data_IF_593416794262
#
_entry.id   IF_593416794262
#
_cell.length_a   1.000
_cell.length_b   1.000
_cell.length_c   1.000
_cell.angle_alpha   90.00
_cell.angle_beta   90.00
_cell.angle_gamma   90.00
#
_symmetry.space_group_name_H-M   'P 1'
#
loop_
_entity.id
_entity.type
_entity.pdbx_description
1 polymer ?
#
# COMPACT_ATOMS: atom_id res chain seq x y z
N UNK A 1 31.53 -12.86 -15.51
CA UNK A 1 31.73 -12.25 -17.14
C UNK A 1 30.65 -12.86 -18.20
N UNK A 2 29.76 -12.58 -18.61
CA UNK A 2 29.15 -12.70 -19.91
C UNK A 2 29.76 -12.23 -21.17
N UNK A 3 29.86 -12.96 -21.92
CA UNK A 3 31.17 -12.97 -22.73
C UNK A 3 30.34 -12.41 -24.23
N UNK A 4 29.66 -10.80 -23.88
CA UNK A 4 29.16 -10.18 -25.03
C UNK A 4 29.84 -10.77 -26.60
N UNK A 5 29.00 -11.16 -27.68
CA UNK A 5 29.86 -11.17 -29.08
C UNK A 5 29.82 -9.76 -29.92
N UNK A 6 31.29 -9.39 -29.65
CA UNK A 6 31.92 -8.30 -30.30
C UNK A 6 31.11 -8.54 -31.46
N UNK A 7 30.78 -7.12 -32.26
CA UNK A 7 30.43 -6.84 -33.65
C UNK A 7 31.11 -6.89 -34.38
N UNK A 8 31.35 -7.72 -35.68
CA UNK A 8 32.90 -7.48 -36.87
C UNK A 8 32.79 -6.12 -37.01
N UNK A 9 31.73 -5.38 -37.36
CA UNK A 9 31.77 -4.54 -37.70
C UNK A 9 32.49 -3.19 -36.67
N UNK A 10 33.76 -2.92 -36.67
CA UNK A 10 34.17 -2.05 -35.97
C UNK A 10 34.14 -0.81 -36.16
N UNK A 11 33.03 -0.05 -37.07
CA UNK A 11 31.98 1.53 -36.55
C UNK A 11 31.22 1.74 -35.19
N UNK A 12 31.46 2.27 -34.51
CA UNK A 12 30.86 2.81 -33.43
C UNK A 12 29.42 2.99 -33.60
N UNK A 13 28.40 2.82 -33.25
CA UNK A 13 26.60 3.40 -33.44
C UNK A 13 25.97 4.09 -33.68
N UNK A 14 26.92 5.17 -32.06
CA UNK A 14 26.74 6.42 -31.95
C UNK A 14 27.57 7.40 -32.58
N UNK A 15 28.84 7.31 -32.62
CA UNK A 15 29.12 8.10 -33.15
C UNK A 15 30.40 8.13 -34.60
N UNK A 16 30.06 6.71 -34.96
CA UNK A 16 30.56 6.37 -36.20
C UNK A 16 32.58 6.46 -36.15
N UNK A 17 33.01 6.46 -35.04
CA UNK A 17 34.20 6.75 -34.79
C UNK A 17 34.66 4.94 -34.89
N UNK A 18 36.28 4.13 -35.35
CA UNK A 18 36.29 3.72 -35.57
C UNK A 18 36.93 2.73 -33.89
N UNK A 19 35.99 1.53 -33.65
CA UNK A 19 36.37 1.07 -32.42
C UNK A 19 37.09 -0.21 -32.85
N UNK A 20 38.34 0.01 -32.08
CA UNK A 20 39.29 -1.78 -32.73
C UNK A 20 39.20 -2.13 -31.00
N UNK A 21 39.07 -1.69 -30.10
CA UNK A 21 38.66 -2.63 -28.97
C UNK A 21 37.02 -2.90 -28.18
N UNK A 22 36.99 -2.97 -26.97
CA UNK A 22 35.51 -3.79 -26.88
C UNK A 22 34.68 -2.15 -26.78
N UNK A 23 35.32 -0.89 -26.33
CA UNK A 23 34.80 -0.02 -26.31
C UNK A 23 35.27 0.60 -27.28
N UNK A 24 34.38 1.62 -27.76
CA UNK A 24 34.39 3.50 -28.45
C UNK A 24 35.00 4.13 -27.66
N UNK A 25 36.58 4.46 -27.95
CA UNK A 25 37.54 5.37 -27.83
C UNK A 25 37.05 6.80 -27.33
N UNK A 26 35.97 7.32 -28.36
CA UNK A 26 35.40 9.04 -28.14
C UNK A 26 34.41 8.91 -27.30
N UNK A 27 33.23 7.63 -27.21
CA UNK A 27 32.11 8.27 -26.49
C UNK A 27 31.60 6.65 -25.32
N UNK A 28 33.01 5.79 -25.55
CA UNK A 28 32.80 4.96 -24.50
C UNK A 28 31.59 3.71 -24.49
N UNK A 29 30.95 3.30 -25.86
CA UNK A 29 30.32 2.76 -25.83
C UNK A 29 30.53 1.32 -26.09
N UNK A 30 30.06 0.35 -25.80
CA UNK A 30 30.20 -1.27 -26.42
C UNK A 30 30.32 -1.58 -27.45
N UNK A 31 30.86 -1.93 -28.14
CA UNK A 31 30.63 -2.29 -29.53
C UNK A 31 29.79 -3.29 -29.79
N UNK A 32 28.82 -4.09 -29.22
CA UNK A 32 28.14 -5.62 -29.16
C UNK A 32 26.96 -5.28 -30.13
N UNK A 33 26.54 -6.41 -30.49
CA UNK A 33 25.26 -6.33 -31.07
C UNK A 33 24.37 -5.93 -30.34
N UNK A 34 23.38 -5.12 -31.31
CA UNK A 34 21.89 -4.71 -30.50
C UNK A 34 20.86 -5.22 -30.59
N UNK A 35 20.61 -5.98 -31.57
CA UNK A 35 19.40 -7.02 -31.24
C UNK A 35 19.55 -8.13 -30.02
N UNK A 36 19.04 -7.92 -28.77
CA UNK A 36 19.13 -9.12 -28.20
C UNK A 36 17.88 -9.96 -28.09
N UNK A 37 17.55 -11.08 -27.72
CA UNK A 37 16.43 -12.12 -27.47
C UNK A 37 16.00 -11.27 -26.47
N UNK A 38 14.50 -11.79 -25.96
CA UNK A 38 14.04 -11.08 -24.52
C UNK A 38 14.29 -12.22 -23.79
N UNK A 39 14.49 -12.94 -23.94
CA UNK A 39 14.79 -14.09 -22.75
C UNK A 39 16.44 -13.61 -22.21
N UNK A 40 17.41 -13.00 -23.43
CA UNK A 40 18.86 -12.80 -23.47
C UNK A 40 18.33 -11.70 -22.43
N UNK A 41 17.38 -10.79 -22.48
CA UNK A 41 17.09 -9.71 -21.91
C UNK A 41 17.07 -10.28 -20.30
N UNK A 42 16.01 -10.55 -20.27
CA UNK A 42 15.69 -10.99 -18.64
C UNK A 42 16.88 -12.17 -18.32
N UNK A 43 17.64 -13.22 -19.28
CA UNK A 43 18.67 -13.37 -18.34
C UNK A 43 19.79 -12.91 -17.89
N UNK A 44 20.11 -11.81 -18.50
CA UNK A 44 21.34 -10.71 -18.30
C UNK A 44 20.84 -10.12 -17.00
N UNK A 45 19.17 -9.55 -17.03
CA UNK A 45 18.60 -8.75 -15.77
C UNK A 45 18.93 -9.47 -14.46
N UNK A 46 18.74 -10.70 -14.74
CA UNK A 46 18.87 -11.51 -13.63
C UNK A 46 20.21 -12.29 -13.40
N UNK A 47 21.13 -11.74 -14.52
CA UNK A 47 22.51 -12.53 -14.30
C UNK A 47 23.14 -11.06 -13.23
N UNK A 48 23.10 -9.85 -14.35
CA UNK A 48 22.83 -8.70 -13.13
C UNK A 48 22.82 -8.43 -11.63
N UNK A 49 21.77 -9.01 -11.52
CA UNK A 49 21.43 -9.64 -9.98
C UNK A 49 22.40 -10.48 -9.28
N UNK A 50 22.95 -11.44 -10.12
CA UNK A 50 23.32 -12.48 -9.61
C UNK A 50 24.84 -12.46 -9.14
N UNK A 51 25.35 -11.21 -10.38
CA UNK A 51 26.67 -11.03 -10.28
C UNK A 51 27.24 -10.06 -9.29
N UNK A 52 25.70 -9.52 -8.41
CA UNK A 52 26.27 -8.43 -7.12
C UNK A 52 26.21 -9.74 -5.86
N UNK A 53 27.05 -11.11 -6.19
CA UNK A 53 26.74 -12.11 -5.30
C UNK A 53 27.39 -11.31 -3.87
N UNK A 54 28.26 -10.70 -3.75
CA UNK A 54 28.98 -10.51 -2.44
C UNK A 54 28.32 -8.86 -2.03
N UNK A 55 28.11 -8.19 -3.04
CA UNK A 55 27.62 -6.74 -2.87
C UNK A 55 25.79 -6.78 -2.02
N UNK A 56 25.53 -7.50 -2.81
CA UNK A 56 23.72 -8.09 -2.88
C UNK A 56 23.42 -8.49 -0.92
N UNK A 57 23.89 -9.81 -0.96
CA UNK A 57 24.26 -10.44 0.19
C UNK A 57 25.10 -9.18 1.57
N UNK A 58 25.97 -8.99 1.21
CA UNK A 58 26.61 -7.27 2.27
C UNK A 58 25.36 -6.38 2.31
N UNK A 59 24.37 -6.14 1.37
CA UNK A 59 23.79 -5.11 1.63
C UNK A 59 22.25 -5.46 2.31
N UNK A 60 21.98 -6.65 2.10
CA UNK A 60 20.82 -7.56 2.73
C UNK A 60 21.50 -7.47 4.59
N UNK A 61 22.19 -8.34 5.22
CA UNK A 61 23.18 -8.40 6.23
C UNK A 61 22.98 -6.80 6.87
N UNK A 62 23.84 -5.59 6.25
CA UNK A 62 23.73 -4.56 6.51
C UNK A 62 22.07 -3.75 7.13
N UNK A 63 20.98 -4.29 5.86
CA UNK A 63 19.75 -3.83 5.69
C UNK A 63 19.03 -4.36 7.28
N UNK A 64 19.34 -5.73 7.37
CA UNK A 64 18.49 -6.78 8.44
C UNK A 64 19.30 -5.96 9.92
N UNK A 65 20.12 -6.06 9.82
CA UNK A 65 21.26 -6.65 11.36
C UNK A 65 21.48 -5.00 11.72
N UNK A 66 22.16 -3.96 10.56
CA UNK A 66 22.81 -3.30 10.79
C UNK A 66 22.25 -1.69 10.46
N UNK A 67 21.39 -1.27 11.42
CA UNK A 67 19.77 -0.17 11.21
C UNK A 67 21.24 1.20 11.04
N UNK A 68 20.82 2.18 9.93
CA UNK A 68 20.98 3.34 9.78
C UNK A 68 22.62 3.22 8.87
N UNK A 69 23.18 1.98 9.15
CA UNK A 69 24.91 1.84 8.97
C UNK A 69 24.81 1.86 7.76
N UNK A 70 24.41 1.34 6.99
CA UNK A 70 24.11 0.91 5.51
C UNK A 70 24.57 2.45 4.38
N UNK A 71 23.27 3.35 5.44
CA UNK A 71 23.15 4.45 4.63
C UNK A 71 23.89 4.97 4.81
N UNK A 72 25.02 5.20 5.99
CA UNK A 72 26.45 5.95 6.73
C UNK A 72 27.09 6.12 5.19
N UNK A 73 27.36 4.66 5.52
CA UNK A 73 27.94 4.08 4.75
C UNK A 73 28.15 4.26 3.09
N UNK A 74 27.34 4.33 2.38
CA UNK A 74 26.91 4.62 1.12
C UNK A 74 27.06 6.36 0.77
N UNK A 75 26.29 7.10 1.41
CA UNK A 75 26.88 8.28 1.85
C UNK A 75 27.79 8.46 1.87
N UNK A 76 28.81 8.19 3.18
CA UNK A 76 30.33 8.32 2.71
C UNK A 76 31.47 7.97 1.55
N UNK A 77 30.63 7.76 0.51
CA UNK A 77 31.09 7.27 -0.75
C UNK A 77 31.14 5.57 -1.17
N UNK A 78 31.27 4.62 0.04
CA UNK A 78 31.54 3.33 -0.59
C UNK A 78 29.96 2.89 -1.32
N UNK A 79 30.17 3.42 -2.69
CA UNK A 79 28.82 3.09 -2.77
C UNK A 79 29.48 1.78 -4.09
N UNK A 80 30.53 1.33 -4.22
CA UNK A 80 30.75 0.08 -5.13
C UNK A 80 30.38 -1.61 -4.06
N UNK A 81 30.57 -1.32 -3.09
CA UNK A 81 30.16 -2.29 -1.78
C UNK A 81 28.98 -2.61 -1.59
N UNK A 82 28.13 -1.71 -1.99
CA UNK A 82 26.22 -2.05 -1.72
C UNK A 82 25.98 -1.74 -2.81
N UNK A 83 24.60 -2.71 -2.96
CA UNK A 83 23.68 -2.08 -4.03
C UNK A 83 23.11 -0.95 -4.17
N UNK A 84 22.89 0.23 -5.16
CA UNK A 84 22.37 1.67 -5.17
C UNK A 84 21.11 1.41 -4.03
N UNK A 85 20.63 2.29 -3.50
CA UNK A 85 19.46 2.22 -2.64
C UNK A 85 17.71 1.98 -3.52
N UNK A 86 18.12 2.72 -4.57
CA UNK A 86 17.35 2.89 -5.77
C UNK A 86 17.09 1.64 -6.09
N UNK A 87 18.07 0.94 -6.84
CA UNK A 87 17.79 -0.19 -7.21
C UNK A 87 17.82 -1.39 -6.74
N UNK A 88 17.84 -1.19 -5.12
CA UNK A 88 17.99 -1.89 -4.17
C UNK A 88 16.07 -1.66 -3.91
N UNK A 89 15.28 -0.53 -3.64
CA UNK A 89 14.03 -0.47 -3.70
C UNK A 89 13.31 -1.11 -4.31
N UNK A 90 13.43 -0.73 -5.87
CA UNK A 90 12.86 -1.46 -7.03
C UNK A 90 12.18 -3.07 -7.16
N UNK A 91 14.45 -3.52 -6.77
CA UNK A 91 14.00 -4.81 -6.64
C UNK A 91 13.17 -5.73 -5.88
N UNK A 92 13.38 -5.02 -4.34
CA UNK A 92 12.68 -5.40 -3.20
C UNK A 92 11.23 -4.93 -3.50
N UNK A 93 10.88 -4.07 -4.19
CA UNK A 93 9.37 -3.83 -4.20
C UNK A 93 9.06 -5.13 -5.14
N UNK A 94 9.71 -5.01 -6.34
CA UNK A 94 8.93 -6.27 -7.44
C UNK A 94 8.80 -7.59 -6.87
N UNK A 95 10.32 -7.85 -6.06
CA UNK A 95 9.81 -9.08 -5.53
C UNK A 95 9.01 -9.43 -4.37
N UNK A 96 8.24 -8.39 -3.38
CA UNK A 96 7.19 -8.02 -2.55
C UNK A 96 5.60 -8.34 -3.09
N UNK A 97 5.84 -7.26 -4.14
CA UNK A 97 4.06 -7.53 -4.83
C UNK A 97 4.02 -8.74 -5.90
N UNK A 98 5.04 -9.49 -6.56
CA UNK A 98 5.00 -10.57 -7.22
C UNK A 98 4.75 -11.60 -6.22
N UNK A 99 5.43 -11.56 -4.71
CA UNK A 99 5.20 -13.05 -3.86
C UNK A 99 4.02 -12.52 -3.57
N UNK A 100 3.21 -11.29 -3.03
CA UNK A 100 1.72 -11.40 -2.47
C UNK A 100 1.02 -11.70 -3.85
N UNK A 101 1.47 -11.79 -5.15
CA UNK A 101 0.38 -12.23 -6.73
C UNK A 101 0.25 -13.75 -6.46
N UNK A 102 1.48 -14.47 -6.29
CA UNK A 102 1.43 -15.63 -6.34
C UNK A 102 1.29 -16.32 -5.11
N UNK A 103 1.67 -15.99 -4.11
CA UNK A 103 1.25 -16.83 -3.20
C UNK A 103 -0.26 -16.48 -2.77
N UNK A 104 -0.59 -17.29 -1.89
CA UNK A 104 -2.33 -17.74 -1.47
C UNK A 104 -1.79 -16.78 -0.01
N UNK A 105 -2.21 -14.78 0.13
CA UNK A 105 -2.34 -14.40 1.15
C UNK A 105 -3.12 -14.94 2.36
N UNK A 106 -2.48 -15.05 3.70
CA UNK A 106 -3.07 -15.33 4.70
C UNK A 106 -4.34 -14.51 5.08
N UNK A 107 -4.59 -13.48 4.43
CA UNK A 107 -5.45 -12.72 4.31
C UNK A 107 -6.81 -13.00 3.51
N UNK A 108 -6.83 -14.40 2.44
CA UNK A 108 -7.75 -14.61 2.14
C UNK A 108 -8.47 -15.81 3.00
N UNK A 109 -7.36 -16.66 3.97
CA UNK A 109 -7.91 -17.42 5.16
C UNK A 109 -8.76 -16.78 5.63
N UNK A 110 -8.64 -15.52 6.30
CA UNK A 110 -8.76 -14.96 7.53
C UNK A 110 -10.37 -14.48 7.09
N UNK A 111 -10.21 -13.85 5.43
CA UNK A 111 -11.68 -13.83 4.86
C UNK A 111 -12.19 -14.53 5.00
N UNK A 112 -12.01 -15.85 4.25
CA UNK A 112 -12.97 -17.14 4.46
C UNK A 112 -13.42 -17.58 5.26
N UNK A 113 -12.93 -17.43 6.30
CA UNK A 113 -13.12 -17.92 7.98
C UNK A 113 -14.37 -16.44 8.19
N UNK A 114 -13.77 -15.31 8.30
CA UNK A 114 -14.85 -14.22 8.45
C UNK A 114 -16.40 -14.13 8.13
N UNK A 115 -16.00 -14.64 6.35
CA UNK A 115 -17.04 -14.60 5.87
C UNK A 115 -18.29 -15.54 6.07
N UNK A 116 -17.11 -16.59 6.21
CA UNK A 116 -18.61 -17.87 7.24
C UNK A 116 -18.70 -17.71 8.71
N UNK A 117 -18.48 -17.04 9.05
CA UNK A 117 -18.99 -16.23 10.57
C UNK A 117 -19.88 -15.31 10.47
N UNK A 118 -19.34 -14.41 9.13
CA UNK A 118 -21.15 -13.55 8.94
C UNK A 118 -21.93 -14.11 8.25
N UNK A 119 -21.81 -14.85 7.24
CA UNK A 119 -22.60 -16.23 6.64
C UNK A 119 -23.18 -16.58 7.69
N UNK A 120 -22.85 -17.40 8.65
CA UNK A 120 -23.61 -18.05 10.45
C UNK A 120 -24.52 -16.81 10.87
N UNK A 121 -23.82 -15.72 11.33
CA UNK A 121 -24.37 -14.56 11.74
C UNK A 121 -25.65 -13.89 10.87
N UNK A 122 -25.87 -13.60 9.66
CA UNK A 122 -26.57 -13.03 8.74
C UNK A 122 -27.82 -14.35 9.08
N UNK A 123 -27.53 -15.79 8.65
CA UNK A 123 -28.30 -17.10 9.06
C UNK A 123 -29.10 -16.64 10.56
N UNK A 124 -28.47 -16.96 11.80
CA UNK A 124 -29.16 -16.41 12.53
C UNK A 124 -29.85 -15.21 12.93
N UNK A 125 -29.47 -14.42 12.20
CA UNK A 125 -30.44 -12.75 12.13
C UNK A 125 -31.88 -13.28 11.32
N UNK A 126 -31.57 -13.84 10.03
CA UNK A 126 -32.48 -14.20 9.50
C UNK A 126 -33.69 -14.86 10.03
N UNK A 127 -32.93 -15.52 10.93
CA UNK A 127 -33.95 -16.84 11.74
C UNK A 127 -34.43 -15.85 12.84
N UNK A 128 -33.98 -15.39 13.66
CA UNK A 128 -34.06 -14.20 14.54
C UNK A 128 -35.70 -13.15 13.89
N UNK A 129 -35.47 -12.71 12.76
CA UNK A 129 -36.16 -12.07 12.32
C UNK A 129 -37.13 -12.94 12.01
N UNK A 130 -37.36 -14.04 11.41
CA UNK A 130 -38.33 -15.39 10.68
C UNK A 130 -39.29 -15.49 12.03
N UNK A 131 -38.67 -15.51 13.60
CA UNK A 131 -39.07 -15.60 14.35
C UNK A 131 -40.23 -14.91 15.14
N UNK A 132 -39.52 -13.04 14.83
CA UNK A 132 -39.86 -12.11 15.70
C UNK A 132 -41.28 -11.56 14.25
N UNK A 133 -41.20 -12.02 13.26
CA UNK A 133 -42.06 -12.12 11.90
C UNK A 133 -43.37 -13.08 12.75
N UNK A 134 -43.11 -14.27 13.25
CA UNK A 134 -44.20 -14.94 13.70
C UNK A 134 -44.87 -15.13 15.07
N UNK A 135 -43.76 -14.41 15.47
CA UNK A 135 -44.64 -13.24 17.56
C UNK A 135 -45.21 -12.42 16.43
N UNK A 136 -45.04 -11.31 15.81
CA UNK A 136 -45.71 -10.20 15.21
C UNK A 136 -47.11 -10.60 14.58
N UNK A 137 -47.07 -11.62 14.07
CA UNK A 137 -48.22 -12.35 13.55
C UNK A 137 -49.17 -12.89 14.73
N UNK A 138 -48.38 -13.52 15.48
CA UNK A 138 -49.18 -14.23 16.93
C UNK A 138 -49.80 -13.29 17.24
N UNK A 139 -49.08 -11.65 17.52
CA UNK A 139 -50.02 -10.71 18.19
C UNK A 139 -51.18 -9.87 17.65
N UNK A 140 -50.83 -9.94 16.28
CA UNK A 140 -51.78 -9.48 15.19
C UNK A 140 -52.86 -10.27 15.30
N UNK A 141 -53.15 -11.22 15.61
CA UNK A 141 -54.25 -12.08 15.52
C UNK A 141 -54.51 -12.42 16.76
N UNK A 142 -53.82 -11.54 17.89
CA UNK A 142 -54.40 -11.34 19.02
C UNK A 142 -55.02 -9.80 19.51
N UNK A 143 -54.62 -9.45 18.60
CA UNK A 143 -55.03 -7.88 18.94
C UNK A 143 -55.97 -7.70 18.42
N UNK A 144 -56.56 -8.30 17.30
CA UNK A 144 -58.09 -7.83 16.38
C UNK A 144 -59.44 -7.71 16.83
N UNK A 145 -58.98 -7.79 18.53
CA UNK A 145 -60.39 -6.75 19.11
C UNK A 145 -59.10 -5.83 19.61
N UNK A 146 -60.08 -5.03 19.47
CA UNK A 146 -59.86 -2.95 20.21
C UNK A 146 -58.62 -2.38 19.53
N UNK A 147 -58.84 -1.11 18.97
CA UNK A 147 -59.09 -0.43 18.85
C UNK A 147 -58.55 0.85 17.55
N UNK A 148 -59.54 1.31 17.27
CA UNK A 148 -60.03 2.60 16.42
C UNK A 148 -58.63 3.51 17.11
N UNK A 149 -58.28 4.42 16.44
CA UNK A 149 -58.11 5.97 16.93
C UNK A 149 -56.40 5.93 17.50
N UNK A 150 -55.28 5.79 15.95
CA UNK A 150 -54.50 6.87 16.30
C UNK A 150 -53.95 7.78 14.83
N UNK A 151 -54.92 9.52 14.78
CA UNK A 151 -54.18 10.17 13.70
C UNK A 151 -53.11 10.70 14.57
N UNK A 152 -52.15 10.88 13.49
CA UNK A 152 -50.75 12.30 14.26
C UNK A 152 -50.00 12.02 14.80
N UNK A 153 -48.90 11.65 14.34
CA UNK A 153 -47.61 11.69 14.79
C UNK A 153 -47.30 13.25 14.70
N UNK A 154 -46.77 14.30 15.92
CA UNK A 154 -46.63 15.15 15.59
C UNK A 154 -45.14 15.76 14.74
N UNK A 155 -45.10 16.56 14.13
CA UNK A 155 -43.97 17.23 13.36
C UNK A 155 -42.59 17.14 13.81
N UNK A 156 -42.44 17.22 15.32
CA UNK A 156 -41.42 17.20 15.81
C UNK A 156 -39.97 16.32 15.66
N UNK A 157 -40.34 14.76 15.11
CA UNK A 157 -39.19 13.76 14.99
C UNK A 157 -38.85 14.24 13.46
N UNK A 158 -39.22 15.28 12.81
CA UNK A 158 -38.77 15.53 11.27
C UNK A 158 -37.94 16.65 11.72
N UNK A 159 -37.27 17.10 12.68
CA UNK A 159 -36.14 18.38 12.63
C UNK A 159 -34.50 17.78 12.78
N UNK A 160 -34.64 16.13 13.45
CA UNK A 160 -33.21 16.12 13.99
C UNK A 160 -32.45 15.20 12.96
N UNK A 161 -33.22 15.32 11.70
CA UNK A 161 -32.23 14.23 10.20
C UNK A 161 -31.84 15.25 9.90
N UNK A 162 -31.93 16.34 9.72
CA UNK A 162 -30.94 17.64 8.72
C UNK A 162 -29.77 17.52 9.03
N UNK A 163 -28.92 16.56 9.78
CA UNK A 163 -27.46 16.47 10.01
C UNK A 163 -26.74 15.05 8.79
N UNK A 164 -27.77 14.47 9.00
CA UNK A 164 -26.97 12.62 8.49
C UNK A 164 -27.59 13.03 6.55
N UNK A 165 -28.47 14.01 6.12
CA UNK A 165 -28.96 13.69 5.05
C UNK A 165 -27.78 13.93 3.56
N UNK A 166 -26.72 14.44 4.00
CA UNK A 166 -25.99 15.46 3.13
C UNK A 166 -25.70 14.17 2.22
N UNK A 167 -25.20 13.04 2.11
CA UNK A 167 -25.07 12.07 1.52
C UNK A 167 -25.64 10.71 1.16
N UNK A 168 -27.06 10.60 1.25
CA UNK A 168 -27.90 9.54 1.09
C UNK A 168 -28.92 9.49 -0.10
N UNK A 169 -28.08 9.92 -1.07
CA UNK A 169 -28.85 10.30 -2.25
C UNK A 169 -28.50 8.72 -3.17
N UNK A 170 -29.73 8.42 -3.49
CA UNK A 170 -29.83 6.97 -3.94
C UNK A 170 -29.39 6.58 -5.85
N UNK A 171 -29.64 7.61 -6.54
CA UNK A 171 -29.24 7.77 -7.86
C UNK A 171 -28.56 9.01 -7.98
N UNK A 172 -27.74 9.70 -9.13
CA UNK A 172 -28.17 10.84 -9.91
C UNK A 172 -29.19 11.83 -10.10
N UNK A 173 -30.12 11.17 -10.63
CA UNK A 173 -31.42 11.79 -11.22
C UNK A 173 -32.29 12.66 -9.67
N UNK A 174 -31.99 11.66 -8.32
CA UNK A 174 -32.64 11.76 -7.17
C UNK A 174 -31.50 13.36 -6.69
N UNK A 175 -30.56 13.29 -7.13
CA UNK A 175 -28.97 14.55 -6.45
C UNK A 175 -29.75 15.41 -7.47
N UNK A 176 -29.67 15.61 -8.96
CA UNK A 176 -29.73 16.64 -9.83
C UNK A 176 -31.12 17.39 -9.47
N UNK A 177 -32.45 16.82 -9.20
CA UNK A 177 -33.08 16.70 -8.88
C UNK A 177 -33.91 17.92 -7.64
N UNK A 178 -33.00 17.48 -6.39
CA UNK A 178 -32.90 18.34 -5.21
C UNK A 178 -31.72 19.44 -5.88
N UNK A 179 -30.49 19.48 -6.25
CA UNK A 179 -29.87 20.66 -6.99
C UNK A 179 -30.83 21.67 -7.55
N UNK A 180 -31.68 21.35 -8.63
CA UNK A 180 -32.57 22.18 -9.10
C UNK A 180 -33.60 22.75 -8.71
N UNK A 181 -34.31 22.02 -7.79
CA UNK A 181 -35.09 22.85 -6.66
C UNK A 181 -34.53 23.60 -5.92
N UNK A 182 -33.34 23.44 -5.53
CA UNK A 182 -32.59 25.05 -4.34
C UNK A 182 -32.05 26.00 -5.27
N UNK A 183 -32.47 26.86 -4.72
CA UNK A 183 -32.03 28.85 -4.99
C UNK A 183 -30.24 28.65 -5.11
N UNK A 184 -29.97 29.13 -6.35
CA UNK A 184 -28.73 29.24 -6.73
C UNK A 184 -27.46 29.48 -5.75
N UNK A 185 -28.15 30.19 -4.93
CA UNK A 185 -27.02 30.20 -3.65
C UNK A 185 -26.75 29.53 -2.79
N UNK A 186 -27.85 28.66 -2.78
CA UNK A 186 -27.95 27.04 -1.40
C UNK A 186 -27.30 25.87 -2.70
N UNK A 187 -27.06 26.12 -3.81
CA UNK A 187 -26.52 24.76 -4.75
C UNK A 187 -25.36 24.08 -3.66
N UNK A 188 -24.62 22.79 -3.97
CA UNK A 188 -23.83 23.00 -3.47
C UNK A 188 -22.42 23.30 -4.69
N UNK A 189 -21.71 23.60 -4.24
CA UNK A 189 -20.48 23.89 -4.77
C UNK A 189 -19.60 23.25 -5.55
N UNK A 190 -18.71 23.40 -6.70
CA UNK A 190 -18.07 22.21 -7.60
C UNK A 190 -17.71 21.23 -6.69
N UNK A 191 -17.05 21.25 -5.78
CA UNK A 191 -16.43 20.25 -4.55
C UNK A 191 -16.88 19.45 -4.18
N UNK A 192 -17.94 20.11 -3.64
CA UNK A 192 -18.79 19.11 -2.54
C UNK A 192 -20.04 17.98 -3.40
N UNK A 193 -20.44 18.90 -4.58
CA UNK A 193 -21.25 18.30 -5.94
C UNK A 193 -20.33 17.07 -6.89
N UNK A 194 -19.08 17.50 -6.77
CA UNK A 194 -18.01 16.32 -6.99
C UNK A 194 -18.16 14.97 -6.20
N UNK A 195 -17.78 15.24 -4.80
CA UNK A 195 -18.14 14.39 -3.82
C UNK A 195 -19.15 14.05 -3.68
N UNK A 196 -20.23 14.27 -3.88
CA UNK A 196 -21.81 13.54 -3.83
C UNK A 196 -21.75 12.75 -5.01
N UNK A 197 -21.67 12.93 -6.45
CA UNK A 197 -21.56 11.86 -7.51
C UNK A 197 -20.80 10.96 -7.16
N UNK A 198 -19.51 10.97 -6.57
CA UNK A 198 -18.09 9.83 -6.20
C UNK A 198 -18.96 8.83 -5.23
N UNK A 199 -19.65 9.47 -4.27
CA UNK A 199 -20.27 8.65 -3.08
C UNK A 199 -21.37 7.84 -3.95
N UNK A 200 -22.31 8.57 -4.98
CA UNK A 200 -23.62 7.97 -5.58
C UNK A 200 -22.76 7.28 -6.14
N UNK A 201 -22.13 7.23 -7.25
CA UNK A 201 -20.88 6.18 -7.79
C UNK A 201 -20.74 5.16 -7.56
N UNK A 202 -19.74 5.27 -6.25
CA UNK A 202 -19.30 3.93 -5.19
C UNK A 202 -20.60 3.38 -4.86
N UNK A 203 -21.34 3.96 -4.48
CA UNK A 203 -22.86 2.87 -3.93
C UNK A 203 -23.27 2.14 -5.32
N UNK A 204 -23.81 2.98 -6.27
CA UNK A 204 -24.10 2.40 -7.34
C UNK A 204 -23.37 0.77 -7.67
N UNK A 205 -21.88 1.29 -7.78
CA UNK A 205 -20.95 0.00 -8.22
C UNK A 205 -20.92 -1.12 -6.67
N UNK A 206 -21.25 -0.53 -5.44
CA UNK A 206 -21.15 -1.78 -4.41
C UNK A 206 -22.12 -2.51 -4.35
N UNK A 207 -23.15 -2.44 -5.21
CA UNK A 207 -24.19 -3.45 -5.85
C UNK A 207 -23.93 -4.80 -6.45
N UNK A 208 -23.18 -4.11 -7.22
CA UNK A 208 -22.62 -5.41 -8.14
C UNK A 208 -21.61 -7.20 -7.18
N UNK A 209 -22.13 -7.71 -7.41
CA UNK A 209 -21.34 -8.81 -6.68
C UNK A 209 -19.90 -9.10 -7.23
N UNK A 210 -19.38 -8.65 -8.13
CA UNK A 210 -18.09 -8.55 -8.71
C UNK A 210 -17.12 -7.65 -8.13
N UNK A 211 -17.91 -6.35 -7.68
CA UNK A 211 -17.59 -5.14 -6.67
C UNK A 211 -16.26 -5.46 -6.30
N UNK A 212 -16.08 -5.98 -5.11
CA UNK A 212 -15.64 -6.28 -3.65
C UNK A 212 -14.20 -7.42 -4.32
N UNK A 213 -14.27 -7.85 -5.33
CA UNK A 213 -12.97 -9.03 -5.82
C UNK A 213 -12.48 -7.68 -6.65
N UNK A 214 -12.84 -6.68 -7.31
CA UNK A 214 -12.27 -6.13 -8.37
C UNK A 214 -11.93 -4.60 -7.81
N UNK A 215 -12.51 -4.61 -6.60
CA UNK A 215 -11.77 -3.58 -5.63
C UNK A 215 -10.88 -3.77 -4.92
N UNK A 216 -10.62 -5.02 -4.11
CA UNK A 216 -9.45 -5.31 -3.82
C UNK A 216 -8.13 -6.05 -4.40
N UNK A 217 -8.30 -5.87 -5.89
CA UNK A 217 -7.79 -6.15 -6.97
C UNK A 217 -7.11 -4.79 -7.34
N UNK A 218 -8.15 -3.69 -7.40
CA UNK A 218 -7.24 -2.50 -7.69
C UNK A 218 -6.71 -1.71 -6.29
N UNK A 219 -6.91 -2.40 -5.62
CA UNK A 219 -5.96 -1.70 -4.54
C UNK A 219 -5.04 -2.24 -4.07
N UNK A 220 -4.45 -3.27 -4.59
CA UNK A 220 -3.25 -4.16 -4.65
C UNK A 220 -2.80 -3.99 -5.58
N UNK A 221 -3.00 -3.82 -6.95
CA UNK A 221 -2.17 -3.10 -7.60
C UNK A 221 -2.07 -1.91 -7.50
N UNK A 222 -2.21 -0.84 -6.70
CA UNK A 222 -2.15 0.61 -6.61
C UNK A 222 -0.95 0.75 -5.27
N UNK A 223 -0.89 -0.31 -4.92
CA UNK A 223 0.06 -0.22 -3.29
C UNK A 223 1.21 0.11 -3.93
N UNK A 224 1.90 -0.22 -4.62
CA UNK A 224 3.05 0.06 -5.10
C UNK A 224 3.86 1.20 -5.76
N UNK A 225 2.54 1.89 -6.83
CA UNK A 225 2.49 3.52 -6.72
C UNK A 225 2.34 4.37 -5.76
N UNK A 226 1.61 3.69 -4.73
CA UNK A 226 1.19 4.72 -3.64
C UNK A 226 2.28 4.86 -2.25
N UNK A 227 2.72 3.93 -2.24
CA UNK A 227 4.39 3.68 -1.51
C UNK A 227 5.57 4.64 -2.20
N UNK A 228 5.48 4.10 -3.86
CA UNK A 228 6.51 4.85 -4.33
C UNK A 228 6.17 6.87 -4.24
N UNK A 229 5.12 7.19 -4.68
CA UNK A 229 4.30 8.64 -4.33
C UNK A 229 5.18 9.12 -2.99
N UNK A 230 4.55 8.26 -1.75
CA UNK A 230 4.53 8.38 -0.22
C UNK A 230 5.88 8.46 0.06
N UNK A 231 6.96 7.96 -0.86
CA UNK A 231 8.50 8.21 -0.41
C UNK A 231 8.56 9.41 0.04
N UNK A 232 8.78 9.97 -1.05
CA UNK A 232 9.11 12.26 -1.13
C UNK A 232 8.69 12.74 0.13
N UNK A 233 7.44 12.56 0.63
CA UNK A 233 6.37 13.09 1.47
C UNK A 233 7.37 12.67 2.91
N UNK A 234 7.70 11.28 2.73
CA UNK A 234 8.70 10.85 4.38
C UNK A 234 9.57 11.62 4.48
N UNK A 235 10.00 11.33 3.41
CA UNK A 235 12.26 11.88 3.60
C UNK A 235 11.63 13.51 4.10
N UNK A 236 10.22 14.02 3.18
CA UNK A 236 10.66 15.92 3.55
C UNK A 236 10.29 16.13 4.92
N UNK A 237 9.31 14.93 5.20
CA UNK A 237 9.13 15.46 6.91
C UNK A 237 10.16 14.86 7.81
N UNK A 238 10.92 13.56 7.30
CA UNK A 238 12.45 13.79 8.00
C UNK A 238 13.24 15.17 8.16
N UNK A 239 13.23 15.93 6.70
CA UNK A 239 13.88 16.99 6.74
C UNK A 239 13.70 18.28 7.53
N UNK A 240 12.11 18.06 7.19
CA UNK A 240 11.59 19.44 8.24
C UNK A 240 12.31 19.59 9.69
N UNK A 241 12.50 18.27 10.07
CA UNK A 241 13.07 17.86 12.04
C UNK A 241 14.20 18.08 12.10
N UNK A 242 15.52 18.15 11.07
CA UNK A 242 17.01 18.37 10.92
C UNK A 242 17.24 19.58 10.64
N UNK A 243 18.90 19.59 10.93
CA UNK A 243 19.53 20.71 10.84
C UNK A 243 19.64 20.86 8.99
N UNK A 244 19.23 21.64 8.63
CA UNK A 244 19.37 21.99 6.82
C UNK A 244 20.67 22.05 6.78
N UNK A 245 21.57 22.30 7.54
CA UNK A 245 23.03 22.79 7.03
C UNK A 245 23.92 21.77 7.20
N UNK A 246 23.32 20.87 7.88
CA UNK A 246 24.44 19.45 7.68
C UNK A 246 23.62 18.60 7.15
N UNK A 247 22.37 18.23 7.00
CA UNK A 247 21.46 16.99 6.29
C UNK A 247 20.79 17.63 4.79
N UNK A 248 21.42 17.33 3.77
CA UNK A 248 20.67 17.36 2.28
C UNK A 248 19.26 16.74 2.46
N UNK A 249 18.10 17.00 1.83
CA UNK A 249 17.13 16.15 1.54
C UNK A 249 17.84 15.21 0.50
N UNK A 250 18.55 14.97 0.05
CA UNK A 250 19.20 13.81 -0.72
C UNK A 250 19.66 12.42 0.23
N UNK A 251 20.39 13.44 1.54
CA UNK A 251 20.41 12.09 2.48
C UNK A 251 19.01 11.57 3.31
N UNK A 252 17.94 12.76 3.45
CA UNK A 252 16.94 11.64 4.04
C UNK A 252 16.35 10.62 2.76
N UNK A 253 16.31 10.84 1.57
CA UNK A 253 15.98 10.72 0.87
C UNK A 253 16.69 8.74 0.47
N UNK A 254 17.97 8.59 0.79
CA UNK A 254 19.09 8.04 0.58
C UNK A 254 18.11 6.72 2.19
N UNK A 255 17.99 7.34 3.26
CA UNK A 255 17.71 7.00 4.16
C UNK A 255 16.44 6.55 4.72
N UNK A 256 15.15 7.18 3.61
CA UNK A 256 13.76 6.81 3.18
C UNK A 256 13.92 5.24 2.69
N UNK A 257 14.61 5.33 1.09
CA UNK A 257 15.11 4.14 0.47
C UNK A 257 15.41 2.61 1.11
N UNK A 258 16.59 2.90 1.63
CA UNK A 258 17.06 2.10 2.71
C UNK A 258 15.65 1.19 4.12
N UNK A 259 15.27 2.17 4.53
CA UNK A 259 14.10 2.19 5.63
C UNK A 259 12.73 1.28 4.86
N UNK A 260 12.74 2.05 3.56
CA UNK A 260 11.12 1.33 3.15
C UNK A 260 11.85 0.09 2.41
N UNK A 261 12.75 -0.51 1.45
CA UNK A 261 13.25 -1.46 1.44
C UNK A 261 13.39 -2.59 2.31
N UNK A 262 13.84 -2.15 3.57
CA UNK A 262 13.53 -3.01 4.80
C UNK A 262 12.49 -3.14 4.77
N UNK A 263 11.18 -2.69 5.34
CA UNK A 263 9.93 -2.93 5.67
C UNK A 263 9.39 -3.81 4.45
N UNK A 264 9.56 -3.57 3.40
CA UNK A 264 9.14 -4.78 2.09
C UNK A 264 9.94 -6.05 2.53
N UNK A 265 11.24 -5.86 2.45
CA UNK A 265 11.77 -7.47 2.89
C UNK A 265 11.15 -8.19 3.59
N UNK A 266 11.69 -7.55 5.15
CA UNK A 266 11.35 -8.19 6.20
C UNK A 266 9.38 -8.77 6.10
N UNK A 267 8.82 -7.54 5.26
CA UNK A 267 7.22 -8.05 5.01
C UNK A 267 7.49 -9.60 4.18
N UNK A 268 7.99 -9.64 2.94
CA UNK A 268 7.70 -10.66 2.12
C UNK A 268 8.40 -11.48 2.75
N UNK A 269 9.36 -11.56 3.95
CA UNK A 269 9.89 -13.13 4.43
C UNK A 269 8.26 -13.32 5.45
N UNK A 270 7.91 -12.54 5.88
CA UNK A 270 6.38 -12.74 6.91
C UNK A 270 5.76 -13.54 5.88
N UNK A 271 4.93 -13.04 4.47
CA UNK A 271 4.30 -13.76 3.61
C UNK A 271 4.80 -14.86 3.29
N UNK A 272 6.16 -15.28 3.23
CA UNK A 272 6.41 -16.79 2.86
C UNK A 272 6.47 -17.10 3.88
N UNK A 273 6.75 -16.73 5.21
CA UNK A 273 6.44 -17.85 6.12
C UNK A 273 4.80 -18.24 6.62
N UNK A 274 4.02 -17.40 6.45
CA UNK A 274 2.75 -17.35 6.49
C UNK A 274 1.94 -18.45 5.41
N UNK A 275 2.41 -18.86 3.89
CA UNK A 275 2.24 -19.24 2.97
C UNK A 275 2.64 -20.68 3.43
N UNK A 276 3.55 -20.72 4.19
CA UNK A 276 4.14 -22.03 4.61
C UNK A 276 3.53 -23.05 5.99
N UNK A 277 3.48 -21.93 6.99
CA UNK A 277 2.46 -22.16 8.15
C UNK A 277 1.02 -22.47 7.91
N UNK A 278 0.32 -21.87 6.94
CA UNK A 278 -0.76 -21.74 6.44
C UNK A 278 -1.22 -23.01 5.71
N UNK A 279 -0.02 -23.96 5.83
CA UNK A 279 -0.23 -25.26 4.95
C UNK A 279 -0.40 -26.37 6.16
N UNK A 280 -0.27 -26.02 7.11
CA UNK A 280 -0.31 -26.94 8.57
C UNK A 280 -1.33 -26.99 9.65
N UNK A 281 -2.47 -27.43 9.35
CA UNK A 281 -3.77 -27.67 10.43
C UNK A 281 -3.05 -27.86 11.57
N UNK A 282 -2.52 -26.92 12.43
CA UNK A 282 -2.08 -27.23 13.74
C UNK A 282 -2.11 -25.55 14.37
N UNK A 283 -2.55 -25.91 15.51
CA UNK A 283 -2.66 -24.89 16.40
C UNK A 283 -1.58 -24.33 17.15
N UNK A 284 -0.44 -24.74 17.07
CA UNK A 284 0.68 -24.71 18.00
C UNK A 284 1.32 -24.00 16.90
N UNK A 285 1.44 -23.93 15.44
CA UNK A 285 2.16 -23.82 14.11
C UNK A 285 1.56 -22.00 14.19
N UNK A 286 -0.06 -22.12 13.68
CA UNK A 286 -0.63 -21.35 13.94
C UNK A 286 -0.38 -20.09 15.44
N UNK A 287 -0.37 -20.72 16.16
CA UNK A 287 -0.01 -19.64 17.44
C UNK A 287 1.47 -18.71 17.40
N UNK A 288 2.53 -19.91 17.09
CA UNK A 288 4.03 -19.48 16.77
C UNK A 288 4.15 -18.53 15.79
N UNK A 289 3.17 -18.13 14.52
CA UNK A 289 2.67 -17.26 13.25
C UNK A 289 2.76 -16.28 13.76
N UNK A 290 1.99 -16.05 14.26
CA UNK A 290 0.95 -15.24 15.37
C UNK A 290 2.01 -14.27 15.98
N UNK A 291 2.69 -14.94 17.14
CA UNK A 291 3.90 -14.49 17.81
C UNK A 291 5.18 -14.00 17.06
N UNK A 292 4.98 -14.62 15.72
CA UNK A 292 6.26 -13.96 14.57
C UNK A 292 5.89 -12.59 14.24
N UNK A 293 4.54 -12.76 13.42
CA UNK A 293 4.32 -11.83 13.11
C UNK A 293 4.21 -10.37 14.20
N UNK A 294 3.89 -10.28 15.21
CA UNK A 294 3.49 -9.73 16.16
C UNK A 294 4.78 -9.02 16.59
N UNK A 295 6.22 -9.88 16.56
CA UNK A 295 7.34 -9.95 16.66
C UNK A 295 7.98 -8.83 16.05
N UNK A 296 7.83 -9.33 14.67
CA UNK A 296 8.19 -8.46 13.68
C UNK A 296 8.01 -7.30 13.15
N UNK A 297 6.15 -6.78 13.58
CA UNK A 297 5.88 -5.65 13.42
C UNK A 297 6.50 -4.94 14.47
N UNK A 298 6.50 -5.35 15.46
CA UNK A 298 7.45 -4.68 16.82
C UNK A 298 8.27 -4.36 16.59
N UNK A 299 9.46 -5.05 15.96
CA UNK A 299 10.82 -4.47 15.25
C UNK A 299 10.67 -3.70 14.26
N UNK A 300 10.07 -3.43 13.17
CA UNK A 300 9.62 -2.48 12.39
C UNK A 300 9.69 -1.11 13.03
N UNK A 301 8.72 -1.27 14.08
CA UNK A 301 8.62 0.09 15.00
C UNK A 301 10.16 0.11 15.38
N UNK A 302 10.81 -0.59 16.04
CA UNK A 302 11.86 -0.60 16.94
C UNK A 302 12.91 -0.12 15.84
N UNK A 303 13.09 -0.63 14.77
CA UNK A 303 14.21 -0.45 13.51
C UNK A 303 13.84 1.09 13.33
N UNK A 304 13.05 2.06 13.31
CA UNK A 304 12.74 2.88 13.33
C UNK A 304 13.46 4.00 13.80
N UNK A 305 13.32 3.84 15.18
CA UNK A 305 13.82 4.77 16.41
C UNK A 305 15.33 4.44 16.39
N UNK A 306 15.71 3.34 16.48
CA UNK A 306 17.01 2.73 16.28
C UNK A 306 18.22 3.62 15.20
N UNK A 307 17.15 3.51 14.17
CA UNK A 307 18.27 4.21 12.95
C UNK A 307 17.85 5.31 12.75
N UNK A 308 16.94 5.78 13.22
CA UNK A 308 16.78 7.37 12.90
C UNK A 308 18.21 7.92 14.10
N UNK A 309 17.99 7.04 15.27
CA UNK A 309 18.48 7.74 16.33
C UNK A 309 20.48 7.94 15.83
N UNK A 310 20.90 6.58 15.53
CA UNK A 310 21.94 6.12 14.56
C UNK A 310 22.45 7.14 13.41
N UNK A 311 21.34 7.44 12.60
CA UNK A 311 21.56 8.44 11.58
C UNK A 311 21.92 9.37 11.70
N UNK A 312 21.13 9.94 12.72
CA UNK A 312 21.73 11.24 12.45
C UNK A 312 22.30 11.95 14.07
N UNK A 313 22.80 11.00 15.08
CA UNK A 313 23.61 11.12 15.33
C UNK A 313 23.43 12.23 16.77
N UNK A 314 22.12 11.87 16.92
CA UNK A 314 20.90 12.87 18.02
C UNK A 314 21.67 11.95 19.68
N UNK A 315 21.13 12.78 20.87
CA UNK A 315 21.10 12.49 21.72
C UNK A 315 19.74 11.56 21.97
N UNK A 316 20.00 10.36 23.22
CA UNK A 316 18.65 9.24 23.10
C UNK A 316 17.15 10.32 23.20
N UNK A 317 17.46 10.97 24.01
CA UNK A 317 16.34 11.71 24.01
C UNK A 317 15.70 12.44 23.23
N UNK A 318 16.38 13.68 22.81
CA UNK A 318 15.86 14.19 21.29
C UNK A 318 15.46 13.32 20.60
N UNK A 319 16.17 12.26 19.73
CA UNK A 319 15.82 11.60 18.48
C UNK A 319 14.79 10.65 19.04
N UNK A 320 14.65 10.49 20.12
CA UNK A 320 12.99 9.71 20.54
C UNK A 320 11.90 10.47 20.48
N UNK A 321 11.92 11.69 21.04
CA UNK A 321 11.08 12.50 20.84
C UNK A 321 10.67 13.50 19.13
N UNK A 322 11.90 13.36 18.59
CA UNK A 322 11.94 13.56 17.17
C UNK A 322 11.06 12.16 16.52
N UNK A 323 11.42 11.06 16.93
CA UNK A 323 10.89 10.36 15.96
C UNK A 323 9.69 9.85 16.48
N UNK A 324 9.29 9.93 17.46
CA UNK A 324 7.97 9.76 17.59
C UNK A 324 6.85 10.74 17.27
N UNK A 325 7.65 12.27 17.27
CA UNK A 325 6.65 13.39 16.58
C UNK A 325 6.49 13.43 15.11
N UNK A 326 7.57 12.63 14.38
CA UNK A 326 7.37 12.08 12.73
C UNK A 326 6.57 10.70 12.61
N UNK A 327 6.65 10.05 13.40
CA UNK A 327 5.88 8.45 13.83
C UNK A 327 4.48 9.11 13.17
N UNK A 328 3.75 9.85 14.38
CA UNK A 328 2.24 10.83 14.79
C UNK A 328 2.00 10.94 13.22
N UNK A 329 3.01 11.92 12.78
CA UNK A 329 2.74 12.93 11.30
C UNK A 329 2.62 12.21 10.47
N UNK A 330 3.40 10.95 10.31
CA UNK A 330 3.44 9.89 9.10
C UNK A 330 2.13 9.43 8.90
N UNK A 331 2.04 8.46 10.54
CA UNK A 331 0.24 8.46 10.75
C UNK A 331 -0.56 9.07 10.33
N UNK A 332 -0.65 9.99 10.22
CA UNK A 332 -1.68 11.09 9.81
C UNK A 332 -1.50 11.13 7.88
N UNK A 333 -0.74 11.31 7.84
CA UNK A 333 0.09 11.69 5.83
C UNK A 333 -0.50 10.07 5.63
N UNK A 334 -0.12 8.52 6.14
CA UNK A 334 -0.70 7.51 5.68
C UNK A 334 -2.00 7.06 5.45
N UNK A 335 -2.40 7.51 6.49
CA UNK A 335 -4.60 7.64 6.26
C UNK A 335 -4.76 8.32 5.48
N UNK A 336 -4.51 9.89 4.83
CA UNK A 336 -4.73 10.13 3.84
C UNK A 336 -4.18 9.73 2.69
N UNK A 337 -3.14 9.12 2.17
CA UNK A 337 -2.79 8.17 1.27
C UNK A 337 -3.55 7.10 1.07
N UNK A 338 -3.70 6.52 2.30
CA UNK A 338 -4.58 5.25 2.18
C UNK A 338 -6.61 5.78 1.97
N UNK A 339 -6.46 6.60 2.24
CA UNK A 339 -7.75 7.41 1.76
C UNK A 339 -8.31 7.76 0.47
N UNK A 340 -7.32 8.58 -0.08
CA UNK A 340 -7.14 8.67 -1.64
C UNK A 340 -6.99 7.48 -2.57
N UNK A 341 -6.08 6.31 -1.70
CA UNK A 341 -5.91 5.19 -2.49
C UNK A 341 -7.43 4.00 -2.41
N UNK A 342 -8.02 4.14 -1.63
CA UNK A 342 -9.64 3.42 -1.09
C UNK A 342 -10.31 4.68 -2.19
N UNK A 343 -10.49 5.47 -2.04
CA UNK A 343 -11.37 6.15 -3.10
C UNK A 343 -10.90 6.19 -4.76
N UNK A 344 -9.67 6.46 -4.74
CA UNK A 344 -8.89 6.03 -6.14
C UNK A 344 -9.75 4.99 -6.67
N UNK A 345 -9.33 3.79 -6.08
CA UNK A 345 -10.02 2.02 -5.97
C UNK A 345 -11.27 2.35 -6.60
N UNK A 346 -11.82 2.25 -5.88
CA UNK A 346 -13.89 2.29 -5.52
C UNK A 346 -13.80 2.93 -7.35
N UNK A 347 -13.39 4.32 -7.35
CA UNK A 347 -14.00 5.13 -8.59
C UNK A 347 -13.46 4.67 -9.66
N UNK A 348 -12.43 3.65 -9.67
CA UNK A 348 -11.87 2.76 -10.99
C UNK A 348 -12.32 1.34 -11.00
N UNK A 349 -12.88 1.06 -10.37
CA UNK A 349 -13.72 0.02 -10.34
C UNK A 349 -14.38 -0.31 -11.88
N UNK A 350 -14.11 -1.28 -12.58
CA UNK A 350 -14.70 -1.43 -13.80
C UNK A 350 -15.35 -3.34 -14.24
#
# INVERSE_FOLDING_TARGET
MAHHDLRKDKTCKNCFHVVENRFCPNCGQENTETRQSFTHLIAHFAEDFTHYDNAFWTTIKYLLFKPALLTKEYLSGKRQRFVPPVKLYIFVSFVTFFLLSVLPSGFESDEKDAEKDLATAKRLETQKQAEAKQKEEIIKKTEMFTVHDFKKAPDSIRRDRKGAEYFDYKSFASYDSVQKAKPVAQRDGKMLSWLQRAVIEIRLKSKDDSFEEKFKESIFHNIPKALFLYMPFFAFGLWIFHGKKRWYYFDHGIFTLHYFSFLLFTFSMVTIIGSVTDRFDNTVVNTFDGFLRFGLIAWWFFYFFRSHRKFYGESKFISRLKSFTLFVINMFFISIFLLILIAFAALNVH
#
